data_IF_666142969698
#
_entry.id   IF_666142969698
#
_cell.length_a   1.000
_cell.length_b   1.000
_cell.length_c   1.000
_cell.angle_alpha   90.00
_cell.angle_beta   90.00
_cell.angle_gamma   90.00
#
_symmetry.space_group_name_H-M   'P 1'
#
loop_
_entity.id
_entity.type
_entity.pdbx_description
1 polymer ?
#
# COMPACT_ATOMS: atom_id res chain seq x y z
N UNK A 1 13.66 -3.76 12.79
CA UNK A 1 13.19 -3.26 14.39
C UNK A 1 13.10 -1.85 14.58
N UNK A 2 13.89 -1.44 14.25
CA UNK A 2 14.23 -0.12 14.74
C UNK A 2 12.69 0.87 14.25
N UNK A 3 12.51 1.06 13.22
CA UNK A 3 11.08 1.66 13.01
C UNK A 3 9.72 1.13 13.60
N UNK A 4 9.93 0.11 14.18
CA UNK A 4 9.04 -0.58 14.76
C UNK A 4 8.83 -0.09 16.69
N UNK A 5 10.10 0.44 16.72
CA UNK A 5 10.55 0.98 18.22
C UNK A 5 10.32 2.55 17.93
N UNK A 6 10.39 3.20 16.99
CA UNK A 6 10.19 4.71 16.66
C UNK A 6 8.95 4.85 15.78
N UNK A 7 8.26 4.00 15.53
CA UNK A 7 6.58 4.27 14.72
C UNK A 7 5.65 5.79 15.15
N UNK A 8 5.63 6.70 14.37
CA UNK A 8 5.45 8.13 14.93
C UNK A 8 6.30 8.83 15.94
N UNK A 9 7.35 8.55 16.07
CA UNK A 9 8.30 9.19 17.15
C UNK A 9 9.95 8.95 16.68
N UNK A 10 9.91 8.91 14.70
CA UNK A 10 10.94 8.57 14.07
C UNK A 10 11.96 10.03 13.73
N UNK A 11 11.38 11.20 14.54
CA UNK A 11 12.17 12.35 13.77
C UNK A 11 13.77 12.08 13.50
N UNK A 12 14.40 11.78 15.15
CA UNK A 12 15.65 11.56 15.08
C UNK A 12 16.42 10.20 14.15
N UNK A 13 15.31 9.49 13.70
CA UNK A 13 15.69 8.60 13.04
C UNK A 13 15.71 8.29 11.73
N UNK A 14 14.97 8.87 11.44
CA UNK A 14 14.59 9.18 9.80
C UNK A 14 16.04 9.18 8.92
N UNK A 15 16.52 10.49 8.97
CA UNK A 15 18.05 10.40 8.51
C UNK A 15 19.16 9.36 8.45
N UNK A 16 18.77 8.41 9.55
CA UNK A 16 19.92 7.30 9.87
C UNK A 16 19.49 6.25 8.92
N UNK A 17 17.69 6.35 8.59
CA UNK A 17 17.19 5.11 8.11
C UNK A 17 17.21 5.75 6.18
N UNK A 18 17.32 6.89 6.04
CA UNK A 18 18.03 7.85 4.63
C UNK A 18 19.36 7.18 4.07
N UNK A 19 20.21 7.42 5.41
CA UNK A 19 21.57 7.41 5.06
C UNK A 19 21.76 5.74 4.46
N UNK A 20 21.31 5.11 5.69
CA UNK A 20 21.25 2.90 5.42
C UNK A 20 20.98 2.82 3.85
N UNK A 21 19.51 3.56 3.74
CA UNK A 21 18.67 3.10 2.52
C UNK A 21 19.47 3.57 1.27
N UNK A 22 20.48 4.61 0.83
CA UNK A 22 21.38 5.30 0.55
C UNK A 22 22.63 4.72 0.17
N UNK A 23 23.34 4.54 1.24
CA UNK A 23 24.82 3.51 1.48
C UNK A 23 24.51 1.87 0.96
N UNK A 24 23.36 1.46 0.89
CA UNK A 24 23.51 -0.07 0.70
C UNK A 24 22.81 -1.08 -0.57
N UNK A 25 23.31 -1.35 -1.21
CA UNK A 25 22.77 -1.74 -2.60
C UNK A 25 22.03 -3.67 -2.36
N UNK A 26 22.47 -3.96 -1.06
CA UNK A 26 22.19 -5.51 -0.56
C UNK A 26 20.47 -5.29 -0.26
N UNK A 27 19.97 -6.21 -0.93
CA UNK A 27 18.45 -5.92 -0.72
C UNK A 27 17.49 -6.29 0.52
N UNK A 28 18.39 -7.00 1.54
CA UNK A 28 18.12 -7.41 2.68
C UNK A 28 17.67 -5.91 3.62
N UNK A 29 19.19 -5.24 3.77
CA UNK A 29 18.73 -4.09 4.29
C UNK A 29 18.19 -3.15 3.71
N UNK A 30 18.16 -2.59 2.29
CA UNK A 30 16.69 -2.11 1.76
C UNK A 30 15.69 -2.43 2.12
N UNK A 31 14.73 -3.40 1.79
CA UNK A 31 13.67 -4.10 2.28
C UNK A 31 13.62 -3.63 3.92
N UNK A 32 14.64 -4.19 4.66
CA UNK A 32 14.74 -3.61 6.27
C UNK A 32 14.14 -1.69 6.46
N UNK A 33 15.13 -1.43 5.90
CA UNK A 33 15.43 0.20 5.57
C UNK A 33 14.35 1.13 5.06
N UNK A 34 13.58 0.58 4.06
CA UNK A 34 12.43 0.94 3.79
C UNK A 34 10.93 1.00 4.58
N UNK A 35 10.88 -0.43 5.35
CA UNK A 35 9.55 -0.69 5.80
C UNK A 35 10.11 0.09 7.00
N UNK A 36 11.14 0.23 7.93
CA UNK A 36 11.83 0.78 8.75
C UNK A 36 11.37 2.63 8.77
N UNK A 37 11.27 3.07 7.74
CA UNK A 37 11.21 4.51 7.47
C UNK A 37 9.81 4.69 6.99
N UNK A 38 9.16 3.72 6.26
CA UNK A 38 7.72 4.06 5.93
C UNK A 38 6.95 3.79 7.26
N UNK A 39 7.40 2.86 8.77
CA UNK A 39 6.91 3.20 9.70
C UNK A 39 7.16 4.69 10.79
N UNK A 40 8.79 5.14 10.72
CA UNK A 40 9.00 6.33 10.92
C UNK A 40 8.40 7.49 10.33
N UNK A 41 7.72 7.41 9.65
CA UNK A 41 7.58 8.56 8.77
C UNK A 41 5.85 8.88 8.25
N UNK A 42 5.34 7.93 8.79
CA UNK A 42 3.78 7.22 9.00
C UNK A 42 3.04 8.33 8.61
N UNK A 43 2.35 8.11 8.13
CA UNK A 43 1.26 9.48 7.85
C UNK A 43 1.74 10.93 7.78
N UNK A 44 3.17 11.18 7.69
CA UNK A 44 3.68 12.45 7.73
C UNK A 44 3.69 13.20 6.16
N UNK A 45 3.28 12.25 5.15
CA UNK A 45 3.29 12.94 3.86
C UNK A 45 4.54 13.56 3.65
N UNK A 46 5.79 13.51 3.87
CA UNK A 46 7.11 13.90 3.52
C UNK A 46 7.19 13.22 1.73
N UNK A 47 7.55 14.58 1.30
CA UNK A 47 7.76 14.07 -0.26
C UNK A 47 8.64 14.02 -0.69
N UNK A 48 9.93 14.15 0.12
CA UNK A 48 11.35 13.79 0.35
C UNK A 48 11.47 12.46 0.46
N UNK A 49 11.11 11.95 1.09
CA UNK A 49 10.95 10.38 1.76
C UNK A 49 10.27 9.63 0.88
N UNK A 50 8.89 10.40 0.04
CA UNK A 50 8.87 9.18 -1.19
C UNK A 50 9.18 8.91 -1.87
N UNK A 51 9.76 10.22 -2.86
CA UNK A 51 10.67 9.80 -3.70
C UNK A 51 12.31 9.22 -3.91
N UNK A 52 12.68 8.98 -2.25
CA UNK A 52 13.89 7.69 -1.55
C UNK A 52 13.27 6.20 -2.10
N UNK A 53 11.79 6.31 -1.57
CA UNK A 53 11.29 4.84 -1.74
C UNK A 53 10.74 4.64 -2.88
N UNK A 54 10.82 5.16 -3.70
CA UNK A 54 10.14 5.42 -5.42
C UNK A 54 11.35 4.88 -6.15
N UNK A 55 12.93 5.36 -5.44
CA UNK A 55 13.80 5.27 -6.23
C UNK A 55 14.46 3.71 -6.07
N UNK A 56 13.77 3.25 -5.04
CA UNK A 56 13.90 1.83 -4.51
C UNK A 56 13.39 0.77 -5.28
N UNK A 57 12.04 1.65 -5.22
CA UNK A 57 10.88 0.59 -5.73
C UNK A 57 11.36 0.65 -7.39
N UNK A 58 11.70 1.24 -8.10
CA UNK A 58 12.53 1.31 -9.34
C UNK A 58 13.83 0.72 -9.49
N UNK A 59 14.12 0.10 -8.92
CA UNK A 59 15.42 -1.08 -8.84
C UNK A 59 15.23 -1.93 -9.25
N UNK A 60 13.61 -2.61 -9.17
CA UNK A 60 12.57 -3.83 -9.79
C UNK A 60 13.46 -5.01 -9.04
N UNK A 61 13.87 -4.86 -7.81
CA UNK A 61 14.33 -5.68 -6.74
C UNK A 61 12.74 -6.38 -6.31
N UNK A 62 12.58 -7.72 -6.46
CA UNK A 62 11.54 -8.27 -5.70
C UNK A 62 11.35 -8.16 -4.36
N UNK A 63 12.51 -8.29 -3.42
CA UNK A 63 12.84 -8.14 -1.95
C UNK A 63 12.46 -6.35 -1.53
N UNK A 64 13.23 -5.67 -2.27
CA UNK A 64 13.23 -4.19 -1.72
C UNK A 64 11.82 -3.88 -2.28
N UNK A 65 11.36 -3.81 -3.20
CA UNK A 65 10.28 -3.17 -3.82
C UNK A 65 8.97 -3.45 -3.32
N UNK A 66 8.78 -5.45 -2.69
CA UNK A 66 7.57 -4.85 -2.24
C UNK A 66 7.43 -4.30 -0.63
N UNK A 67 8.84 -4.03 -0.15
CA UNK A 67 8.79 -3.11 0.89
C UNK A 67 8.72 -1.74 0.55
N UNK A 68 9.00 -1.28 -0.35
CA UNK A 68 8.95 0.14 -0.89
C UNK A 68 7.02 0.15 -0.99
N UNK A 69 6.84 -0.76 -1.87
CA UNK A 69 5.48 -0.26 -2.02
C UNK A 69 4.85 -0.08 -0.86
N UNK A 70 4.56 -0.69 0.66
CA UNK A 70 4.12 -0.99 1.64
C UNK A 70 4.76 0.55 2.13
N UNK A 71 6.33 1.07 2.27
CA UNK A 71 6.23 1.74 3.27
C UNK A 71 5.65 2.84 2.56
N UNK A 72 5.59 3.43 0.96
CA UNK A 72 4.83 4.42 0.01
C UNK A 72 3.48 4.59 0.62
N UNK A 73 2.92 3.71 0.83
CA UNK A 73 1.56 3.93 1.62
C UNK A 73 1.31 4.12 2.41
N UNK A 74 2.41 3.79 3.63
CA UNK A 74 2.37 4.15 5.10
C UNK A 74 2.75 5.57 5.21
N UNK A 75 3.60 6.18 4.26
CA UNK A 75 4.21 7.63 4.46
C UNK A 75 2.60 7.74 4.36
N UNK A 76 2.05 8.10 3.23
CA UNK A 76 1.31 8.76 2.60
C UNK A 76 -0.32 8.24 2.61
N UNK A 77 -0.31 7.47 3.92
CA UNK A 77 -1.64 6.96 4.52
C UNK A 77 -2.82 8.06 4.52
N UNK A 78 -4.03 8.25 3.91
CA UNK A 78 -5.07 8.80 4.22
C UNK A 78 -5.23 10.20 3.42
N UNK A 79 -3.98 10.48 2.89
CA UNK A 79 -3.80 11.64 1.76
C UNK A 79 -4.35 12.07 0.77
N UNK A 80 -5.04 10.73 0.16
CA UNK A 80 -5.71 10.48 -0.98
C UNK A 80 -4.98 11.19 -2.13
N UNK A 81 -3.97 11.35 -2.13
CA UNK A 81 -2.82 11.75 -3.14
C UNK A 81 -2.94 11.02 -4.34
N UNK A 82 -2.76 11.78 -5.56
CA UNK A 82 -2.78 11.20 -6.68
C UNK A 82 -1.31 10.48 -6.88
N UNK A 83 -0.67 10.23 -5.87
CA UNK A 83 0.16 9.57 -5.92
C UNK A 83 0.13 7.79 -6.35
N UNK A 84 -0.99 7.71 -5.73
CA UNK A 84 -1.81 6.25 -5.63
C UNK A 84 -1.57 5.55 -7.04
N UNK A 85 -2.26 7.07 -7.82
CA UNK A 85 -2.76 6.19 -9.16
C UNK A 85 -1.03 6.30 -10.02
N UNK A 86 0.04 6.70 -9.66
CA UNK A 86 1.55 6.49 -10.14
C UNK A 86 2.06 5.15 -9.66
N UNK A 87 1.23 4.83 -7.88
CA UNK A 87 1.75 3.61 -7.58
C UNK A 87 1.10 1.95 -8.77
N UNK A 88 -0.54 2.59 -9.03
CA UNK A 88 -1.11 1.57 -9.79
C UNK A 88 -0.58 1.73 -11.14
N UNK A 89 0.22 2.84 -12.13
CA UNK A 89 0.25 2.47 -13.36
C UNK A 89 1.53 1.49 -13.11
N UNK A 90 2.61 1.78 -11.73
CA UNK A 90 4.00 1.15 -11.82
C UNK A 90 4.09 -0.36 -11.78
N UNK A 91 2.55 -0.54 -11.03
CA UNK A 91 2.39 -1.66 -10.64
C UNK A 91 1.85 -2.89 -11.29
N UNK A 92 1.35 -2.10 -13.06
CA UNK A 92 1.02 -2.91 -14.38
C UNK A 92 2.13 -2.72 -15.11
N UNK A 93 3.14 -2.26 -14.59
CA UNK A 93 4.83 -2.27 -15.51
C UNK A 93 5.78 -3.38 -15.39
N UNK A 94 5.87 -3.81 -14.05
CA UNK A 94 6.47 -4.58 -13.36
C UNK A 94 5.96 -6.09 -13.40
N UNK A 95 6.85 -7.21 -13.42
CA UNK A 95 6.31 -8.36 -13.71
C UNK A 95 6.72 -9.05 -12.53
N UNK A 96 7.22 -8.53 -11.37
CA UNK A 96 7.21 -9.15 -9.86
C UNK A 96 5.78 -9.03 -8.75
N UNK A 97 5.23 -10.08 -8.69
CA UNK A 97 4.20 -10.60 -7.87
C UNK A 97 3.79 -9.65 -6.53
N UNK A 98 5.48 -9.66 -5.85
CA UNK A 98 5.83 -9.12 -4.78
C UNK A 98 5.89 -8.05 -4.41
N UNK A 99 6.01 -7.06 -5.69
CA UNK A 99 5.81 -5.72 -6.01
C UNK A 99 4.58 -5.20 -6.10
N UNK A 100 3.74 -5.85 -6.96
CA UNK A 100 2.28 -5.21 -7.66
C UNK A 100 1.68 -5.50 -6.22
N UNK A 101 2.09 -6.73 -5.14
CA UNK A 101 1.53 -6.84 -3.52
C UNK A 101 1.75 -5.79 -3.04
N UNK A 102 2.33 -5.51 -2.66
CA UNK A 102 3.54 -4.19 -2.17
C UNK A 102 2.72 -3.18 -2.14
N UNK A 103 2.16 -2.94 -3.68
CA UNK A 103 2.16 -1.09 -3.82
C UNK A 103 0.45 -1.42 -3.85
N UNK A 104 -0.67 -3.44 -4.25
CA UNK A 104 -1.56 -2.93 -3.91
C UNK A 104 -2.19 -2.65 -2.65
N UNK A 105 -1.29 -3.14 -1.45
CA UNK A 105 -1.87 -2.54 -0.33
C UNK A 105 -0.95 -1.12 0.37
N UNK A 106 -0.08 -0.71 -0.38
CA UNK A 106 0.34 0.43 -0.19
C UNK A 106 -0.71 1.44 -0.50
N UNK A 107 -1.26 1.07 -2.05
CA UNK A 107 -2.42 2.44 -2.29
C UNK A 107 -3.19 1.75 -1.86
N UNK A 108 -4.02 1.07 -1.20
CA UNK A 108 -5.40 0.71 -0.21
C UNK A 108 -5.21 1.47 0.85
N UNK A 109 -3.74 1.92 1.55
CA UNK A 109 -3.47 2.84 2.79
C UNK A 109 -3.71 4.33 2.56
N UNK A 110 -3.35 4.40 1.26
CA UNK A 110 -4.03 5.87 0.91
C UNK A 110 -5.14 6.25 0.77
N UNK A 111 -6.48 5.74 0.39
CA UNK A 111 -7.28 5.76 0.30
C UNK A 111 -8.21 5.79 1.96
N UNK A 112 -7.33 5.57 3.22
CA UNK A 112 -7.80 5.52 4.30
C UNK A 112 -8.82 6.32 4.86
N UNK A 113 -9.40 6.02 5.32
CA UNK A 113 -11.07 6.91 5.25
C UNK A 113 -11.47 7.95 4.37
N UNK A 114 -11.15 8.11 3.46
CA UNK A 114 -11.34 8.62 2.21
C UNK A 114 -13.16 8.67 1.44
N UNK A 115 -13.58 7.69 2.35
CA UNK A 115 -15.27 7.08 1.48
C UNK A 115 -15.06 7.11 -0.03
N UNK A 116 -16.02 8.04 -0.47
CA UNK A 116 -16.59 8.36 -2.15
C UNK A 116 -15.56 9.10 -2.55
N UNK A 117 -14.88 9.61 -1.90
CA UNK A 117 -13.61 10.03 -2.42
C UNK A 117 -12.32 8.76 -3.10
N UNK A 118 -12.15 8.10 -2.57
CA UNK A 118 -11.83 6.88 -3.28
C UNK A 118 -12.48 5.82 -4.33
N UNK A 119 -13.61 6.03 -3.98
CA UNK A 119 -14.19 4.78 -5.64
C UNK A 119 -13.84 4.93 -6.64
N UNK A 120 -13.45 5.90 -7.01
CA UNK A 120 -13.12 6.08 -8.43
C UNK A 120 -11.30 5.16 -8.43
N UNK A 121 -10.60 4.85 -7.83
CA UNK A 121 -9.42 4.04 -7.67
C UNK A 121 -9.80 2.52 -7.13
N UNK A 122 -10.79 2.70 -6.74
CA UNK A 122 -11.54 1.06 -6.31
C UNK A 122 -11.94 0.65 -7.15
N UNK A 123 -12.87 1.19 -7.72
CA UNK A 123 -13.23 0.92 -9.27
C UNK A 123 -12.56 0.13 -10.09
N UNK A 124 -11.65 1.08 -10.48
CA UNK A 124 -10.02 0.61 -10.57
C UNK A 124 -9.44 -0.48 -10.90
N UNK A 125 -9.17 -0.55 -9.38
CA UNK A 125 -8.82 -1.91 -8.85
C UNK A 125 -9.02 -2.86 -8.98
N UNK A 126 -10.74 -3.12 -8.43
CA UNK A 126 -11.71 -4.20 -8.25
C UNK A 126 -12.00 -4.60 -9.87
N UNK A 127 -11.86 -3.77 -10.96
CA UNK A 127 -11.79 -4.42 -12.43
C UNK A 127 -10.54 -5.09 -13.03
N UNK A 128 -9.57 -4.72 -12.07
CA UNK A 128 -8.25 -5.12 -12.60
C UNK A 128 -8.43 -6.85 -13.27
N UNK A 129 -7.81 -6.88 -14.43
CA UNK A 129 -7.42 -8.37 -15.00
C UNK A 129 -6.64 -9.43 -13.77
N UNK A 130 -5.83 -8.40 -13.22
CA UNK A 130 -4.44 -8.71 -12.29
C UNK A 130 -5.18 -9.10 -10.67
N UNK A 131 -5.49 -10.55 -10.65
CA UNK A 131 -6.02 -10.48 -9.47
C UNK A 131 -5.48 -9.96 -7.96
N UNK A 132 -4.47 -10.20 -8.00
CA UNK A 132 -3.18 -9.28 -6.49
C UNK A 132 -3.69 -7.66 -6.82
N UNK A 133 -3.99 -6.90 -7.44
CA UNK A 133 -4.90 -5.68 -7.85
C UNK A 133 -6.01 -5.36 -7.26
N UNK A 134 -7.08 -6.55 -7.76
CA UNK A 134 -8.58 -6.95 -7.04
C UNK A 134 -8.37 -7.15 -5.46
N UNK A 135 -6.94 -7.88 -5.52
CA UNK A 135 -7.08 -8.20 -3.88
C UNK A 135 -6.32 -6.81 -3.09
N UNK A 136 -5.78 -5.55 -3.74
CA UNK A 136 -5.51 -4.74 -3.45
C UNK A 136 -6.84 -3.79 -3.23
N UNK A 137 -7.87 -3.63 -3.78
CA UNK A 137 -9.20 -3.38 -4.13
C UNK A 137 -10.03 -3.73 -2.78
N UNK A 138 -9.80 -4.45 -2.48
CA UNK A 138 -10.72 -4.89 -1.47
C UNK A 138 -10.07 -4.38 -0.29
N UNK A 139 -9.07 -4.57 -0.09
CA UNK A 139 -8.60 -3.60 0.89
C UNK A 139 -8.44 -1.65 0.98
N UNK A 140 -8.91 -1.35 -0.14
CA UNK A 140 -9.33 -0.25 -0.44
C UNK A 140 -10.46 -0.10 -0.45
N UNK A 141 -11.00 -0.85 -0.82
CA UNK A 141 -12.88 -0.24 0.27
C UNK A 141 -13.01 -0.84 1.46
N UNK A 142 -12.40 -1.59 2.06
CA UNK A 142 -12.21 -1.84 3.73
C UNK A 142 -11.80 -0.53 3.86
N UNK A 143 -10.99 0.11 3.99
CA UNK A 143 -9.75 1.08 4.37
C UNK A 143 -10.56 2.45 4.11
N UNK A 144 -11.22 2.65 3.20
CA UNK A 144 -11.72 4.00 2.74
C UNK A 144 -13.35 3.87 3.67
N UNK A 145 -13.55 3.15 3.71
CA UNK A 145 -15.37 2.58 4.55
C UNK A 145 -15.09 2.67 5.86
N UNK A 146 -14.06 2.58 6.80
CA UNK A 146 -14.02 1.81 7.84
C UNK A 146 -14.97 2.30 8.57
N UNK A 147 -15.56 1.10 9.60
CA UNK A 147 -16.35 1.63 10.48
C UNK A 147 -17.61 2.39 9.89
N UNK A 148 -17.83 2.78 9.06
CA UNK A 148 -19.08 3.46 8.32
C UNK A 148 -20.39 2.62 8.33
N UNK A 149 -20.32 1.76 8.14
CA UNK A 149 -21.57 0.32 7.96
C UNK A 149 -21.98 0.65 6.83
N UNK A 150 -21.23 1.37 5.71
CA UNK A 150 -21.43 1.68 4.70
C UNK A 150 -22.40 0.35 3.63
N UNK A 151 -23.86 0.39 3.53
CA UNK A 151 -24.44 -0.66 2.37
C UNK A 151 -23.86 -0.90 1.23
N UNK A 152 -23.25 0.18 0.30
CA UNK A 152 -22.40 0.08 -0.81
C UNK A 152 -21.58 -0.67 -0.87
N UNK A 153 -20.87 -0.72 -0.09
CA UNK A 153 -19.13 -1.09 0.62
C UNK A 153 -19.87 -2.41 0.77
N UNK A 154 -20.38 -3.07 1.72
CA UNK A 154 -21.00 -4.60 2.49
C UNK A 154 -21.71 -4.80 1.12
N UNK A 155 -22.24 -4.43 0.31
CA UNK A 155 -22.81 -4.93 -1.22
C UNK A 155 -21.75 -5.82 -1.71
N UNK A 156 -21.13 -4.76 -2.40
CA UNK A 156 -19.75 -5.33 -2.99
C UNK A 156 -18.84 -5.74 -2.66
N UNK A 157 -18.72 -6.07 -1.11
CA UNK A 157 -17.84 -7.25 -0.86
C UNK A 157 -18.39 -8.45 -0.65
N UNK A 158 -19.67 -8.31 -0.14
CA UNK A 158 -20.51 -9.42 -0.51
C UNK A 158 -20.16 -10.23 -2.10
N UNK A 159 -20.76 -9.06 -2.93
CA UNK A 159 -20.72 -9.99 -4.04
C UNK A 159 -19.11 -10.47 -4.66
N UNK A 160 -18.05 -9.78 -4.43
CA UNK A 160 -16.50 -10.14 -4.27
C UNK A 160 -16.47 -11.76 -3.67
N UNK A 161 -16.68 -11.80 -2.93
CA UNK A 161 -16.86 -13.21 -1.33
C UNK A 161 -17.19 -14.44 -2.44
N UNK A 162 -18.32 -14.37 -3.42
CA UNK A 162 -19.12 -15.45 -3.94
C UNK A 162 -18.41 -15.52 -5.88
N UNK A 163 -18.27 -14.33 -6.20
CA UNK A 163 -18.12 -14.31 -7.49
C UNK A 163 -17.08 -13.99 -8.46
N UNK A 164 -15.94 -13.79 -7.26
CA UNK A 164 -14.23 -13.81 -7.78
C UNK A 164 -13.97 -15.41 -8.13
N UNK A 165 -13.01 -15.15 -9.27
CA UNK A 165 -12.42 -16.25 -9.43
C UNK A 165 -10.83 -16.95 -8.35
N UNK A 166 -10.57 -15.59 -8.02
CA UNK A 166 -9.44 -15.90 -7.05
C UNK A 166 -9.56 -16.29 -6.04
N UNK A 167 -9.20 -17.18 -4.69
CA UNK A 167 -9.58 -17.44 -3.48
C UNK A 167 -8.52 -16.50 -3.24
N UNK A 168 -7.51 -15.83 -2.98
CA UNK A 168 -7.11 -14.93 -2.14
C UNK A 168 -7.98 -13.46 -2.44
N UNK A 169 -8.59 -13.20 -3.68
CA UNK A 169 -9.72 -12.23 -3.48
C UNK A 169 -10.63 -12.15 -2.54
N UNK A 170 -11.52 -13.36 -2.76
CA UNK A 170 -12.65 -13.98 -1.66
C UNK A 170 -12.48 -14.04 -0.53
N UNK A 171 -11.12 -14.78 0.10
CA UNK A 171 -10.60 -14.37 1.61
C UNK A 171 -10.54 -13.24 1.65
N UNK A 172 -10.02 -12.23 1.23
CA UNK A 172 -9.78 -10.80 1.93
C UNK A 172 -10.86 -9.99 1.82
N UNK A 173 -12.35 -10.44 0.51
CA UNK A 173 -13.56 -9.82 0.44
C UNK A 173 -14.57 -9.99 2.14
N UNK A 174 -14.37 -11.32 2.50
CA UNK A 174 -14.30 -11.70 3.56
C UNK A 174 -14.04 -10.89 5.08
N UNK A 175 -12.94 -10.95 5.13
CA UNK A 175 -12.34 -10.27 5.83
C UNK A 175 -12.08 -9.17 5.95
N UNK A 176 -12.38 -7.91 4.98
CA UNK A 176 -12.68 -6.90 4.63
C UNK A 176 -14.29 -6.51 5.13
N UNK A 177 -14.74 -7.32 4.97
CA UNK A 177 -16.43 -7.32 5.89
C UNK A 177 -16.05 -6.51 7.37
N UNK A 178 -15.24 -7.35 8.15
CA UNK A 178 -14.88 -6.89 9.81
C UNK A 178 -14.31 -5.40 9.79
N UNK A 179 -13.98 -4.70 9.02
CA UNK A 179 -13.56 -3.59 8.68
C UNK A 179 -14.48 -2.07 8.64
N UNK A 180 -15.17 -2.23 7.64
CA UNK A 180 -16.35 -1.68 7.33
C UNK A 180 -17.29 -1.40 8.40
#
# INVERSE_FOLDING_TARGET
ALGLIHANHGEGIKQFLRDSLRSTTVEVIQHGACLGLGLASLGTADEDIYEEIKNVLYTDSAVAGEAAGISMGLLMVGTGSDKANEMLTYAHETQHEKIIRGLALGIALTVYGREEEADTLIEQMTRDQDPILRYGGMYALALAYRGTANNKAIRQLLHFAVSDVSDDVRRTAVLALGFV
#
